data_IF_739290926407
#
_entry.id   IF_739290926407
#
_cell.length_a   1.000
_cell.length_b   1.000
_cell.length_c   1.000
_cell.angle_alpha   90.00
_cell.angle_beta   90.00
_cell.angle_gamma   90.00
#
_symmetry.space_group_name_H-M   'P 1'
#
loop_
_entity.id
_entity.type
_entity.pdbx_description
1 polymer ?
#
# COMPACT_ATOMS: atom_id res chain seq x y z
N UNK A 1 4.76 15.99 26.59
CA UNK A 1 3.35 16.45 25.92
C UNK A 1 3.83 15.83 24.16
N UNK A 2 2.81 15.41 23.62
CA UNK A 2 2.70 15.15 21.91
C UNK A 2 2.08 16.21 21.46
N UNK A 3 2.28 17.59 20.57
CA UNK A 3 1.66 17.87 19.87
C UNK A 3 1.57 18.24 18.52
N UNK A 4 0.79 17.45 17.34
CA UNK A 4 1.07 17.60 15.78
C UNK A 4 -0.27 17.29 15.22
N UNK A 5 0.19 18.73 14.26
CA UNK A 5 -0.86 19.67 13.24
C UNK A 5 -0.94 19.22 12.17
N UNK A 6 -1.80 18.41 11.28
CA UNK A 6 -1.88 18.17 10.24
C UNK A 6 -2.84 19.34 9.61
N UNK A 7 -2.07 19.84 8.65
CA UNK A 7 -3.09 20.75 7.68
C UNK A 7 -3.97 20.55 7.04
N UNK A 8 -4.31 19.20 6.50
CA UNK A 8 -5.59 18.52 6.14
C UNK A 8 -5.92 17.07 6.83
N UNK A 9 -6.98 17.05 7.87
CA UNK A 9 -7.47 15.82 8.30
C UNK A 9 -7.68 14.06 6.99
N UNK A 10 -7.76 14.83 5.75
CA UNK A 10 -7.94 13.59 4.82
C UNK A 10 -6.44 12.79 4.88
N UNK A 11 -5.24 13.38 4.85
CA UNK A 11 -4.26 12.54 5.36
C UNK A 11 -4.45 11.24 6.53
N UNK A 12 -4.66 11.77 7.66
CA UNK A 12 -4.99 10.56 8.79
C UNK A 12 -6.27 9.79 8.22
N UNK A 13 -7.17 10.38 7.47
CA UNK A 13 -8.67 9.40 7.03
C UNK A 13 -8.04 8.30 5.95
N UNK A 14 -7.32 8.61 5.06
CA UNK A 14 -6.63 7.83 3.84
C UNK A 14 -5.32 7.29 4.79
N UNK A 15 -5.15 7.12 5.75
CA UNK A 15 -3.49 6.04 6.19
C UNK A 15 -4.96 5.14 7.39
N UNK A 16 -5.60 5.80 7.50
CA UNK A 16 -6.83 5.01 8.85
C UNK A 16 -7.20 3.96 7.77
N UNK A 17 -7.80 4.34 6.61
CA UNK A 17 -8.32 3.60 6.14
C UNK A 17 -7.78 2.44 5.33
N UNK A 18 -6.30 2.94 5.23
CA UNK A 18 -5.60 1.77 4.24
C UNK A 18 -4.83 0.80 5.20
N UNK A 19 -4.34 1.19 6.61
CA UNK A 19 -3.95 0.60 7.87
C UNK A 19 -4.98 -0.73 8.29
N UNK A 20 -6.23 -0.25 8.91
CA UNK A 20 -7.10 -0.88 9.81
C UNK A 20 -7.98 -2.28 9.28
N UNK A 21 -7.59 -2.66 7.90
CA UNK A 21 -7.90 -3.54 7.04
C UNK A 21 -6.83 -4.77 7.24
N UNK A 22 -5.82 -4.70 8.05
CA UNK A 22 -4.90 -5.35 8.73
C UNK A 22 -4.66 -5.96 9.73
N UNK A 23 -4.87 -4.60 10.61
CA UNK A 23 -4.69 -5.00 11.99
C UNK A 23 -5.81 -3.84 12.95
N UNK A 24 -5.91 -4.47 13.74
CA UNK A 24 -7.07 -3.88 14.43
C UNK A 24 -6.69 -2.58 15.45
N UNK A 25 -5.88 -2.72 16.00
CA UNK A 25 -5.34 -2.22 17.24
C UNK A 25 -3.95 -1.87 17.18
N UNK A 26 -2.90 -0.72 17.28
CA UNK A 26 -1.63 -0.44 16.75
C UNK A 26 -0.74 0.51 17.76
N UNK A 27 0.22 0.38 17.89
CA UNK A 27 0.90 2.05 18.43
C UNK A 27 1.29 2.72 17.48
N UNK A 28 1.07 4.04 17.90
CA UNK A 28 1.44 5.29 17.05
C UNK A 28 2.85 5.80 17.74
N UNK A 29 3.88 5.34 17.76
CA UNK A 29 5.47 5.53 17.82
C UNK A 29 5.99 7.25 17.91
N UNK A 30 5.70 8.32 18.50
CA UNK A 30 5.96 9.86 18.20
C UNK A 30 7.39 9.83 18.95
N UNK A 31 8.17 10.71 18.06
CA UNK A 31 9.66 10.75 18.54
C UNK A 31 9.79 12.27 17.74
N UNK A 32 11.08 12.48 18.36
CA UNK A 32 11.70 14.15 17.49
C UNK A 32 11.53 14.23 15.91
N UNK A 33 11.67 12.84 15.38
CA UNK A 33 11.34 13.02 14.01
C UNK A 33 9.82 12.83 13.37
N UNK A 34 9.10 12.77 13.95
CA UNK A 34 8.02 12.24 13.62
C UNK A 34 7.50 11.30 14.63
N UNK A 35 6.04 10.65 13.51
CA UNK A 35 5.09 9.73 13.85
C UNK A 35 5.12 8.58 13.29
N UNK A 36 5.46 7.06 14.02
CA UNK A 36 5.33 5.82 13.48
C UNK A 36 4.89 5.09 13.78
N UNK A 37 4.16 4.07 12.53
CA UNK A 37 3.49 2.96 13.32
C UNK A 37 4.33 1.78 12.60
N UNK A 38 4.69 0.58 13.35
CA UNK A 38 5.16 -0.43 12.60
C UNK A 38 3.38 -1.91 13.44
N UNK A 39 3.58 -2.28 12.76
CA UNK A 39 2.29 -3.78 13.04
C UNK A 39 2.41 -4.79 12.15
N UNK A 40 1.75 -6.11 12.60
CA UNK A 40 2.02 -7.34 11.67
C UNK A 40 0.46 -7.76 11.98
N UNK A 41 -0.55 -7.99 11.07
CA UNK A 41 -1.45 -9.01 10.78
C UNK A 41 -2.12 -10.24 11.70
N UNK A 42 -2.75 -10.54 11.60
CA UNK A 42 -2.88 -11.70 12.81
C UNK A 42 -2.82 -12.93 12.50
N UNK A 43 -2.25 -13.06 11.29
CA UNK A 43 -1.72 -14.89 10.91
C UNK A 43 0.04 -14.14 11.17
N UNK A 44 0.91 -13.08 11.05
CA UNK A 44 2.18 -13.04 11.13
C UNK A 44 2.84 -12.63 9.33
N UNK A 45 1.66 -13.08 8.23
CA UNK A 45 2.22 -12.89 7.18
C UNK A 45 2.19 -11.65 6.57
N UNK A 46 1.56 -10.84 6.64
CA UNK A 46 1.95 -9.30 6.77
C UNK A 46 2.42 -8.27 7.58
N UNK A 47 3.88 -7.29 6.82
CA UNK A 47 3.81 -6.27 8.12
C UNK A 47 3.16 -4.85 7.76
N UNK A 48 2.73 -4.09 8.31
CA UNK A 48 2.73 -2.56 8.00
C UNK A 48 3.57 -1.49 8.57
N UNK A 49 4.08 -0.73 8.25
CA UNK A 49 5.15 0.21 8.65
C UNK A 49 5.31 1.12 7.87
N UNK A 50 4.22 1.86 8.43
CA UNK A 50 3.93 3.99 8.29
C UNK A 50 4.94 4.89 8.98
N UNK A 51 5.51 5.58 8.24
CA UNK A 51 6.43 6.59 8.64
C UNK A 51 5.98 7.75 8.34
N UNK A 52 5.71 9.30 9.14
CA UNK A 52 5.03 10.37 9.48
C UNK A 52 6.03 11.66 9.50
N UNK A 53 6.98 11.54 8.25
CA UNK A 53 8.02 12.53 9.16
C UNK A 53 7.54 13.94 9.22
N UNK A 54 8.30 14.62 10.52
CA UNK A 54 7.86 15.72 11.15
C UNK A 54 7.74 16.81 10.31
N UNK A 55 8.12 17.09 9.20
CA UNK A 55 7.78 18.14 8.00
C UNK A 55 6.61 17.80 7.23
N UNK A 56 6.11 17.29 7.47
CA UNK A 56 4.96 16.61 6.85
C UNK A 56 3.61 17.25 7.62
N UNK A 57 4.07 17.83 9.19
CA UNK A 57 2.94 18.54 10.09
C UNK A 57 3.43 20.34 9.91
N UNK A 58 2.35 21.11 9.99
CA UNK A 58 2.16 22.55 10.08
C UNK A 58 2.94 22.99 11.16
N UNK A 59 2.70 21.96 12.52
CA UNK A 59 3.10 22.18 13.95
C UNK A 59 3.48 20.89 14.58
N UNK A 60 4.57 20.70 14.94
CA UNK A 60 4.55 19.55 15.24
C UNK A 60 5.92 19.74 16.61
N UNK A 61 5.47 19.25 17.95
CA UNK A 61 6.16 18.79 19.23
C UNK A 61 5.66 17.92 19.95
N UNK A 62 7.56 17.00 20.30
CA UNK A 62 7.42 16.10 21.37
C UNK A 62 8.14 15.81 22.24
N UNK A 63 7.81 15.96 22.92
CA UNK A 63 8.86 16.26 24.44
C UNK A 63 9.68 15.32 24.73
N UNK A 64 8.87 14.15 25.02
CA UNK A 64 9.64 12.62 24.95
C UNK A 64 9.09 11.45 23.74
N UNK A 65 10.02 10.23 23.98
CA UNK A 65 9.19 9.39 23.08
C UNK A 65 8.32 9.01 23.72
N UNK A 66 6.65 8.85 23.20
CA UNK A 66 5.71 8.25 23.42
C UNK A 66 5.27 7.09 22.33
N UNK A 67 4.42 5.76 22.96
CA UNK A 67 3.62 4.84 22.31
C UNK A 67 2.12 5.45 22.49
N UNK A 68 1.28 5.72 21.34
CA UNK A 68 0.34 5.58 21.54
C UNK A 68 -0.98 4.77 20.81
N UNK A 69 -0.79 3.33 21.78
CA UNK A 69 -2.05 2.39 21.56
C UNK A 69 -3.34 2.67 21.79
N UNK A 70 -3.55 2.60 20.37
CA UNK A 70 -5.40 2.82 20.00
C UNK A 70 -5.83 1.69 19.44
N UNK A 71 -6.93 1.87 19.26
CA UNK A 71 -8.26 1.20 18.56
C UNK A 71 -8.44 2.08 16.97
N UNK A 72 -8.00 1.20 16.17
CA UNK A 72 -7.67 2.05 14.83
C UNK A 72 -9.03 1.95 14.52
N UNK A 73 -9.85 1.39 14.59
CA UNK A 73 -11.42 0.76 14.23
C UNK A 73 -12.50 1.96 14.90
N UNK A 74 -11.82 2.67 16.01
CA UNK A 74 -12.23 3.41 17.13
C UNK A 74 -11.62 4.90 16.92
N UNK A 75 -10.50 5.56 16.26
CA UNK A 75 -9.65 6.43 15.83
C UNK A 75 -10.42 6.55 14.64
N UNK A 76 -10.68 5.51 13.85
CA UNK A 76 -11.30 6.07 12.03
C UNK A 76 -12.68 6.84 12.47
N UNK A 77 -13.20 6.13 13.53
CA UNK A 77 -15.41 6.57 13.59
C UNK A 77 -14.64 8.38 14.52
N UNK A 78 -13.84 8.80 14.76
CA UNK A 78 -14.01 10.25 15.09
C UNK A 78 -13.13 10.80 14.07
N UNK A 79 -12.35 10.37 13.48
CA UNK A 79 -11.79 11.32 12.48
C UNK A 79 -12.65 11.43 11.43
N UNK A 80 -13.33 10.53 11.19
CA UNK A 80 -14.58 10.75 9.83
C UNK A 80 -15.61 12.03 10.65
N UNK A 81 -15.73 12.56 11.60
CA UNK A 81 -16.58 13.63 12.49
C UNK A 81 -15.94 14.69 11.64
N UNK A 82 -14.45 14.97 11.18
CA UNK A 82 -13.76 15.94 10.30
C UNK A 82 -14.18 16.30 9.60
N UNK A 83 -13.88 17.25 8.48
CA UNK A 83 -14.27 17.68 7.55
C UNK A 83 -12.65 17.50 6.52
N UNK A 84 -12.84 16.94 5.08
CA UNK A 84 -11.14 16.76 4.56
C UNK A 84 -10.36 17.75 4.52
N UNK A 85 -11.13 18.72 4.56
CA UNK A 85 -10.00 20.02 4.20
C UNK A 85 -10.06 20.83 6.48
N UNK A 86 -10.32 20.30 7.14
CA UNK A 86 -9.90 20.51 8.09
C UNK A 86 -9.02 20.60 8.61
N UNK A 87 -8.61 20.97 9.58
CA UNK A 87 -7.45 21.03 10.43
C UNK A 87 -7.10 20.17 11.28
N UNK A 88 -6.28 19.10 11.95
CA UNK A 88 -6.38 18.58 12.33
C UNK A 88 -5.01 18.48 13.68
N UNK A 89 -5.52 18.67 14.70
CA UNK A 89 -4.08 18.73 15.99
C UNK A 89 -4.26 17.58 16.76
N UNK A 90 -3.35 17.03 16.83
CA UNK A 90 -3.35 15.73 17.64
C UNK A 90 -2.53 16.14 19.45
N UNK A 91 -3.44 15.81 20.31
CA UNK A 91 -2.39 16.06 21.31
C UNK A 91 -2.74 14.72 22.46
N UNK A 92 -1.70 14.30 22.95
CA UNK A 92 -1.29 13.98 24.24
C UNK A 92 -0.17 14.03 24.98
N UNK A 93 -0.76 13.87 26.36
CA UNK A 93 0.21 14.01 27.38
C UNK A 93 0.02 12.14 28.34
N UNK A 94 1.57 12.18 28.39
CA UNK A 94 1.99 10.94 29.35
C UNK A 94 1.69 10.67 30.69
N UNK A 95 0.50 11.38 31.07
CA UNK A 95 -0.20 11.29 32.26
C UNK A 95 -1.39 10.76 32.66
N UNK A 96 -1.77 11.38 31.10
CA UNK A 96 -3.23 11.48 31.34
C UNK A 96 -4.08 10.10 30.32
N UNK A 97 -3.62 9.32 29.80
CA UNK A 97 -4.30 7.68 29.46
C UNK A 97 -5.57 8.56 27.60
N UNK A 98 -5.05 9.46 27.46
CA UNK A 98 -6.15 9.84 26.74
C UNK A 98 -5.27 10.56 25.44
N UNK A 99 -5.73 10.48 24.18
CA UNK A 99 -5.31 10.92 23.16
C UNK A 99 -6.92 12.36 22.45
N UNK A 100 -6.43 13.36 22.97
CA UNK A 100 -7.36 14.49 22.35
C UNK A 100 -7.21 14.56 20.68
N UNK A 101 -8.38 15.07 20.20
CA UNK A 101 -8.31 15.51 18.87
C UNK A 101 -9.12 16.69 18.45
N UNK A 102 -8.14 17.62 18.03
CA UNK A 102 -9.18 18.91 17.33
C UNK A 102 -8.74 19.48 16.37
N UNK A 103 -10.65 19.27 16.02
CA UNK A 103 -10.61 19.71 14.26
C UNK A 103 -11.42 21.12 14.06
N UNK A 104 -10.51 21.61 13.31
CA UNK A 104 -10.60 23.24 13.09
C UNK A 104 -11.08 23.14 11.32
N UNK A 105 -12.21 24.10 11.47
CA UNK A 105 -12.83 23.90 9.93
C UNK A 105 -12.22 25.71 8.77
N UNK A 106 -10.99 25.20 8.25
CA UNK A 106 -10.77 26.09 7.54
C UNK A 106 -12.00 27.40 6.48
N UNK A 107 -13.00 26.85 6.78
CA UNK A 107 -14.34 28.16 6.48
C UNK A 107 -15.45 28.26 7.19
N UNK A 108 -15.78 27.51 8.56
CA UNK A 108 -16.26 27.93 9.08
C UNK A 108 -16.05 28.21 10.51
N UNK A 109 -16.28 28.90 11.60
CA UNK A 109 -16.37 29.13 12.75
C UNK A 109 -16.79 27.67 13.95
N UNK A 110 -16.20 26.20 13.43
CA UNK A 110 -16.54 25.14 13.60
C UNK A 110 -14.94 24.63 14.30
N UNK A 111 -14.80 24.24 15.90
CA UNK A 111 -13.68 23.88 16.22
C UNK A 111 -14.65 22.70 16.71
N UNK A 112 -14.19 21.06 16.45
CA UNK A 112 -14.57 20.36 17.35
C UNK A 112 -13.41 19.29 17.87
N UNK A 113 -13.86 19.07 19.59
CA UNK A 113 -12.82 18.53 20.44
C UNK A 113 -13.34 17.01 20.47
N UNK A 114 -12.26 16.26 20.25
CA UNK A 114 -12.87 14.59 20.87
C UNK A 114 -11.67 14.22 21.24
N UNK A 115 -12.09 13.26 22.68
CA UNK A 115 -11.33 12.96 23.51
C UNK A 115 -11.54 11.43 22.83
N UNK A 116 -10.42 10.39 22.65
CA UNK A 116 -10.59 9.30 23.27
C UNK A 116 -9.24 8.51 24.26
N UNK A 117 -9.85 7.03 25.23
CA UNK A 117 -8.80 6.61 25.54
C UNK A 117 -7.58 6.13 25.06
N UNK A 118 -6.66 5.78 25.24
CA UNK A 118 -5.27 5.23 25.06
C UNK A 118 -5.51 3.97 25.38
N UNK A 119 -4.58 3.23 24.83
CA UNK A 119 -4.84 1.49 25.61
C UNK A 119 -3.26 1.01 25.57
N UNK A 120 -2.85 -0.14 26.29
CA UNK A 120 -1.40 -0.33 26.48
C UNK A 120 -1.04 -1.68 25.51
N UNK A 121 -0.73 -1.09 24.75
CA UNK A 121 -0.53 -1.87 23.53
C UNK A 121 1.26 -2.90 23.73
N UNK A 122 1.23 -4.42 24.03
CA UNK A 122 2.71 -4.74 24.12
C UNK A 122 2.98 -5.05 22.76
N UNK A 123 3.89 -4.28 22.21
CA UNK A 123 3.75 -4.77 20.72
C UNK A 123 5.82 -4.52 20.23
N UNK A 124 6.41 -5.69 19.93
CA UNK A 124 7.39 -5.70 19.81
C UNK A 124 7.59 -5.24 18.09
N UNK A 125 8.56 -4.21 18.37
CA UNK A 125 9.76 -3.66 17.13
C UNK A 125 10.34 -4.77 16.32
N UNK A 126 9.91 -4.83 15.07
CA UNK A 126 10.46 -5.96 14.22
C UNK A 126 11.89 -4.95 13.49
N UNK A 127 13.22 -5.47 13.54
CA UNK A 127 14.22 -4.71 12.55
C UNK A 127 13.94 -5.12 11.55
N UNK A 128 13.62 -4.03 10.61
CA UNK A 128 13.47 -4.35 9.28
C UNK A 128 15.27 -4.03 8.42
N UNK A 129 15.77 -5.12 7.63
CA UNK A 129 17.11 -5.21 7.24
C UNK A 129 16.98 -4.49 6.19
N UNK A 130 17.89 -3.74 6.02
CA UNK A 130 18.45 -3.22 4.45
C UNK A 130 18.73 -4.09 3.55
N UNK A 131 17.92 -4.71 2.73
CA UNK A 131 17.93 -5.67 2.10
C UNK A 131 17.90 -5.10 -0.05
N UNK A 132 19.01 -5.72 -0.51
CA UNK A 132 18.81 -5.83 -1.71
C UNK A 132 18.12 -6.55 -2.53
N UNK A 133 17.44 -6.09 -3.39
CA UNK A 133 16.06 -6.41 -4.08
C UNK A 133 16.73 -7.06 -5.56
N UNK A 134 16.51 -8.59 -6.38
CA UNK A 134 16.65 -8.25 -7.45
C UNK A 134 15.94 -7.78 -8.65
N UNK A 135 14.70 -7.20 -7.90
CA UNK A 135 13.71 -6.50 -8.82
C UNK A 135 13.04 -5.16 -8.27
N UNK A 136 12.99 -3.99 -8.68
CA UNK A 136 12.26 -3.02 -8.61
C UNK A 136 11.25 -2.69 -9.45
N UNK A 137 10.23 -1.84 -9.29
CA UNK A 137 8.87 -1.94 -10.21
C UNK A 137 8.17 -0.23 -9.46
N UNK A 138 8.41 0.49 -10.27
CA UNK A 138 7.76 1.55 -10.30
C UNK A 138 6.60 1.80 -11.05
N UNK A 139 5.43 1.94 -11.31
CA UNK A 139 4.19 1.77 -11.86
C UNK A 139 2.97 3.07 -11.12
N UNK A 140 2.34 3.25 -11.74
CA UNK A 140 1.32 3.94 -11.12
C UNK A 140 -0.05 3.17 -10.32
N UNK A 141 -0.27 3.60 -9.15
CA UNK A 141 -1.03 3.22 -8.03
C UNK A 141 -2.26 3.03 -8.58
N UNK A 142 -2.98 3.21 -9.09
CA UNK A 142 -4.09 3.40 -9.84
C UNK A 142 -4.25 2.01 -10.26
N UNK A 143 -3.25 1.95 -11.71
CA UNK A 143 -3.27 0.49 -12.45
C UNK A 143 -2.79 -0.80 -11.55
N UNK A 144 -1.62 -0.36 -10.23
CA UNK A 144 -1.41 -1.46 -9.71
C UNK A 144 -2.88 -2.12 -8.79
N UNK A 145 -3.91 -0.98 -8.51
CA UNK A 145 -4.89 -1.32 -7.59
C UNK A 145 -6.48 -2.38 -8.53
N UNK A 146 -6.12 -1.61 -9.98
CA UNK A 146 -7.22 -2.24 -10.55
C UNK A 146 -6.45 -3.46 -11.10
N UNK A 147 -5.23 -4.04 -11.48
CA UNK A 147 -4.94 -5.46 -12.07
C UNK A 147 -5.44 -6.24 -10.35
N UNK A 148 -4.72 -5.60 -9.50
CA UNK A 148 -5.28 -6.82 -8.31
C UNK A 148 -6.69 -6.90 -7.97
N UNK A 149 -7.45 -6.00 -8.03
CA UNK A 149 -8.96 -5.99 -8.09
C UNK A 149 -9.10 -6.78 -9.51
N UNK A 150 -9.50 -6.92 -10.15
CA UNK A 150 -9.54 -7.53 -11.80
C UNK A 150 -9.00 -8.73 -11.56
N UNK A 151 -8.09 -9.42 -11.16
CA UNK A 151 -7.48 -10.58 -10.86
C UNK A 151 -8.38 -11.53 -9.59
N UNK A 152 -8.75 -10.53 -8.58
CA UNK A 152 -9.33 -11.19 -7.43
C UNK A 152 -10.82 -11.67 -7.62
N UNK A 153 -11.16 -11.17 -8.75
CA UNK A 153 -12.52 -12.20 -9.08
C UNK A 153 -12.06 -13.52 -10.14
N UNK A 154 -10.76 -14.10 -9.82
CA UNK A 154 -10.96 -14.88 -10.49
C UNK A 154 -9.85 -16.20 -9.22
N UNK A 155 -9.33 -15.79 -9.11
CA UNK A 155 -8.83 -16.73 -7.93
C UNK A 155 -7.62 -15.56 -6.84
N UNK A 156 -7.76 -16.85 -5.73
CA UNK A 156 -7.18 -16.37 -4.33
C UNK A 156 -5.46 -15.64 -4.71
N UNK A 157 -4.50 -16.42 -5.67
CA UNK A 157 -3.39 -16.32 -5.34
C UNK A 157 -2.98 -15.39 -6.94
N UNK A 158 -2.27 -14.74 -6.48
CA UNK A 158 -1.33 -13.69 -8.23
C UNK A 158 -0.11 -14.16 -8.00
N UNK A 159 0.77 -15.15 -9.14
CA UNK A 159 1.99 -14.87 -9.67
C UNK A 159 2.61 -13.58 -10.27
N UNK A 160 3.18 -12.81 -9.10
CA UNK A 160 4.06 -11.64 -10.14
C UNK A 160 5.41 -12.01 -10.62
N UNK A 161 5.63 -12.34 -11.89
CA UNK A 161 6.90 -12.36 -12.50
C UNK A 161 7.79 -11.44 -13.07
N UNK A 162 9.15 -11.20 -13.03
CA UNK A 162 9.80 -10.00 -13.42
C UNK A 162 11.30 -10.00 -14.44
N UNK A 163 11.03 -9.60 -15.25
CA UNK A 163 11.83 -10.00 -16.89
C UNK A 163 12.11 -8.91 -17.70
N UNK A 164 13.28 -9.36 -18.52
CA UNK A 164 13.10 -8.11 -19.56
C UNK A 164 11.95 -7.76 -20.49
N UNK A 165 11.08 -8.51 -20.45
CA UNK A 165 9.96 -8.67 -21.37
C UNK A 165 8.77 -6.99 -20.54
N UNK A 166 9.22 -6.96 -19.34
CA UNK A 166 7.58 -6.21 -18.11
C UNK A 166 7.62 -6.95 -17.35
N UNK A 167 6.80 -6.70 -16.36
CA UNK A 167 6.23 -7.49 -14.86
C UNK A 167 4.78 -8.07 -15.80
N UNK A 168 4.79 -9.02 -15.07
CA UNK A 168 3.41 -10.12 -15.33
C UNK A 168 3.02 -10.42 -14.35
N UNK A 169 1.79 -9.82 -14.16
CA UNK A 169 0.74 -10.46 -13.02
C UNK A 169 -0.31 -11.65 -13.39
N UNK A 170 -0.17 -13.11 -12.83
CA UNK A 170 -1.00 -13.74 -13.77
C UNK A 170 -2.02 -14.65 -12.15
N UNK A 171 -2.81 -14.93 -12.60
CA UNK A 171 -3.78 -15.46 -11.61
C UNK A 171 -4.23 -16.58 -12.36
N UNK A 172 -5.04 -18.27 -11.31
CA UNK A 172 -5.55 -19.14 -12.01
C UNK A 172 -6.26 -19.79 -10.77
N UNK A 173 -7.71 -20.03 -11.31
CA UNK A 173 -9.16 -20.22 -10.36
C UNK A 173 -10.00 -21.02 -10.90
N UNK A 174 -11.10 -21.47 -10.30
CA UNK A 174 -12.21 -21.94 -11.21
C UNK A 174 -12.76 -21.38 -12.37
N UNK A 175 -12.82 -20.20 -12.87
CA UNK A 175 -13.48 -19.48 -13.49
C UNK A 175 -12.54 -19.55 -14.80
N UNK A 176 -11.23 -19.84 -14.50
CA UNK A 176 -10.32 -19.77 -15.73
C UNK A 176 -9.13 -18.83 -15.07
N UNK A 177 -8.13 -18.69 -16.39
CA UNK A 177 -6.87 -18.29 -15.90
C UNK A 177 -6.45 -16.57 -16.67
N UNK A 178 -6.56 -15.40 -15.92
CA UNK A 178 -5.88 -14.32 -16.56
C UNK A 178 -4.22 -13.88 -16.44
N UNK A 179 -4.05 -12.86 -17.41
CA UNK A 179 -2.51 -12.44 -17.01
C UNK A 179 -2.88 -10.94 -17.63
N UNK A 180 -1.83 -10.19 -16.84
CA UNK A 180 -2.16 -8.93 -17.40
C UNK A 180 -0.04 -8.26 -17.51
N UNK A 181 0.38 -8.41 -18.63
CA UNK A 181 1.56 -7.78 -18.77
C UNK A 181 1.74 -6.53 -18.97
N UNK A 182 2.64 -5.76 -17.90
CA UNK A 182 2.91 -4.36 -18.13
C UNK A 182 4.35 -4.36 -18.90
N UNK A 183 4.59 -3.41 -19.60
CA UNK A 183 6.17 -3.69 -20.46
C UNK A 183 7.03 -2.22 -19.78
N UNK A 184 8.44 -2.35 -19.66
CA UNK A 184 8.85 -0.95 -19.61
C UNK A 184 8.39 -0.21 -20.25
N UNK A 185 8.23 1.22 -19.84
CA UNK A 185 8.59 2.83 -20.93
C UNK A 185 9.72 2.83 -21.28
N UNK A 186 10.54 2.56 -22.69
CA UNK A 186 11.79 3.09 -23.04
C UNK A 186 11.39 4.54 -23.17
N UNK A 187 11.63 4.98 -22.31
CA UNK A 187 12.11 6.79 -22.85
C UNK A 187 13.40 7.35 -23.82
N UNK A 188 14.29 6.21 -23.92
CA UNK A 188 15.29 6.61 -24.62
C UNK A 188 14.70 6.45 -26.68
N UNK A 189 13.36 5.82 -26.94
CA UNK A 189 13.10 5.65 -28.16
C UNK A 189 12.55 5.86 -28.48
N UNK A 190 12.52 7.49 -28.18
CA UNK A 190 11.94 8.73 -29.04
C UNK A 190 12.52 9.06 -30.67
N UNK A 191 12.80 8.36 -31.36
CA UNK A 191 13.38 8.82 -33.18
C UNK A 191 12.15 9.28 -33.59
N UNK A 192 12.04 10.42 -33.94
CA UNK A 192 11.12 11.53 -34.93
C UNK A 192 11.34 10.63 -36.32
N UNK A 193 9.96 10.14 -36.13
CA UNK A 193 8.90 9.80 -37.27
C UNK A 193 9.37 10.60 -38.76
N UNK A 194 9.47 9.84 -39.77
CA UNK A 194 9.86 10.74 -40.81
C UNK A 194 8.57 10.49 -42.28
N UNK A 195 7.76 11.38 -41.67
CA UNK A 195 7.14 11.76 -42.92
C UNK A 195 6.19 13.11 -43.09
N UNK A 196 6.55 14.11 -44.48
CA UNK A 196 7.22 13.91 -44.91
C UNK A 196 6.89 15.05 -46.25
N UNK A 197 7.75 15.60 -47.41
CA UNK A 197 7.47 16.31 -48.19
C UNK A 197 6.89 17.62 -47.67
N UNK A 198 7.14 18.92 -47.99
CA UNK A 198 6.78 19.68 -49.05
C UNK A 198 8.35 20.78 -48.86
N UNK A 199 8.25 21.78 -50.05
CA UNK A 199 8.88 22.93 -50.00
C UNK A 199 8.66 24.01 -49.38
N UNK A 200 9.61 24.68 -49.52
CA UNK A 200 10.06 26.08 -50.02
C UNK A 200 11.69 26.51 -49.72
N UNK A 201 12.08 27.39 -50.49
CA UNK A 201 13.15 27.75 -50.11
C UNK A 201 13.01 29.12 -49.97
N UNK A 202 14.10 29.34 -48.86
CA UNK A 202 14.08 31.15 -48.15
C UNK A 202 15.55 30.92 -47.73
N UNK A 203 16.86 31.40 -48.58
CA UNK A 203 18.29 31.39 -48.13
C UNK A 203 18.22 32.87 -47.64
N UNK A 204 18.33 33.32 -46.31
CA UNK A 204 18.85 34.64 -46.16
C UNK A 204 20.43 34.08 -45.34
N UNK A 205 21.58 34.62 -46.29
CA UNK A 205 22.64 35.04 -45.62
C UNK A 205 23.13 36.32 -44.99
N UNK A 206 23.56 35.61 -43.62
CA UNK A 206 24.37 37.28 -42.74
C UNK A 206 25.73 36.08 -42.58
N UNK A 207 26.60 36.92 -43.85
CA UNK A 207 28.24 36.12 -43.09
C UNK A 207 28.49 37.86 -42.04
N UNK A 208 29.17 36.89 -41.08
CA UNK A 208 29.96 38.04 -39.97
C UNK A 208 31.13 36.99 -39.35
N UNK A 209 31.98 37.41 -40.36
CA UNK A 209 33.65 36.89 -40.09
C UNK A 209 34.32 37.18 -38.57
N UNK A 210 34.42 36.78 -37.50
CA UNK A 210 35.68 37.50 -37.14
C UNK A 210 36.94 35.94 -35.98
N UNK A 211 37.97 36.26 -36.66
CA UNK A 211 39.03 34.82 -35.77
C UNK A 211 39.09 35.96 -34.64
N UNK A 212 39.72 34.52 -34.04
CA UNK A 212 40.77 34.72 -32.90
C UNK A 212 40.67 33.01 -32.83
N UNK A 213 42.18 32.90 -32.42
CA UNK A 213 42.73 31.00 -32.08
C UNK A 213 43.48 31.64 -30.97
N UNK A 214 43.15 30.39 -29.33
CA UNK A 214 44.04 30.18 -29.09
C UNK A 214 44.74 28.58 -29.28
N UNK A 215 46.36 28.48 -28.63
CA UNK A 215 46.77 27.11 -29.59
C UNK A 215 46.94 26.02 -27.85
N UNK A 216 47.11 24.83 -28.35
CA UNK A 216 47.01 23.65 -27.53
C UNK A 216 48.26 23.28 -26.98
N UNK A 217 48.45 23.86 -25.55
CA UNK A 217 49.75 23.48 -25.28
C UNK A 217 49.59 21.96 -23.97
N UNK A 218 50.70 21.53 -23.46
CA UNK A 218 50.55 20.33 -23.65
C UNK A 218 50.47 19.10 -22.88
N UNK A 219 51.00 17.65 -23.54
CA UNK A 219 51.48 16.59 -22.66
C UNK A 219 52.56 16.42 -22.49
N UNK A 220 53.49 16.13 -20.98
CA UNK A 220 55.07 15.85 -21.05
C UNK A 220 54.95 14.37 -21.03
N UNK A 221 55.88 13.68 -21.26
CA UNK A 221 55.60 11.87 -21.49
C UNK A 221 57.19 12.06 -20.67
N UNK A 222 57.28 10.70 -19.59
CA UNK A 222 58.45 10.26 -19.46
C UNK A 222 58.39 8.68 -19.30
N UNK A 223 59.61 7.70 -20.09
CA UNK A 223 59.52 6.72 -20.40
C UNK A 223 60.24 5.67 -19.60
N UNK A 224 60.09 4.44 -19.59
CA UNK A 224 61.13 3.16 -19.26
C UNK A 224 61.32 2.96 -17.67
N UNK A 225 61.79 1.72 -17.38
CA UNK A 225 62.22 0.75 -17.48
C UNK A 225 62.25 0.11 -16.22
N UNK A 226 62.36 -1.79 -15.91
CA UNK A 226 62.66 -2.88 -16.62
C UNK A 226 61.77 -3.84 -15.93
N UNK A 227 61.46 -4.91 -15.88
CA UNK A 227 60.89 -6.50 -15.23
C UNK A 227 59.93 -7.28 -15.48
N UNK A 228 60.77 -8.32 -16.62
CA UNK A 228 59.88 -9.18 -16.96
C UNK A 228 59.60 -10.36 -15.49
N UNK A 229 59.55 -11.68 -16.05
CA UNK A 229 59.44 -13.44 -15.57
C UNK A 229 58.16 -13.72 -14.52
N UNK A 230 57.57 -14.57 -15.50
CA UNK A 230 56.75 -15.85 -14.73
C UNK A 230 57.76 -17.30 -15.02
N UNK A 231 57.22 -18.38 -13.96
CA UNK A 231 55.86 -18.48 -13.23
C UNK A 231 56.41 -19.93 -12.34
N UNK A 232 55.16 -20.45 -11.89
CA UNK A 232 54.92 -21.81 -11.37
C UNK A 232 55.59 -22.80 -10.14
N UNK A 233 54.86 -22.94 -9.31
CA UNK A 233 54.63 -24.46 -8.66
C UNK A 233 55.68 -25.41 -7.44
N UNK A 234 55.30 -25.37 -6.83
CA UNK A 234 55.15 -26.64 -5.50
C UNK A 234 54.40 -26.51 -4.84
N UNK A 235 54.03 -27.35 -3.79
CA UNK A 235 53.37 -29.03 -3.78
C UNK A 235 53.74 -29.70 -2.72
N UNK A 236 53.33 -30.57 -2.43
CA UNK A 236 53.21 -31.80 -0.81
C UNK A 236 52.83 -30.89 0.41
N UNK A 237 52.21 -31.24 1.44
CA UNK A 237 51.96 -32.42 1.69
C UNK A 237 52.01 -32.94 2.91
N UNK A 238 51.12 -34.12 3.57
CA UNK A 238 49.98 -34.80 3.40
C UNK A 238 49.28 -35.40 4.40
N UNK A 239 48.58 -36.22 4.47
CA UNK A 239 47.68 -37.47 5.27
C UNK A 239 47.49 -37.44 6.44
N UNK A 240 47.06 -38.26 7.35
CA UNK A 240 45.95 -39.28 7.17
C UNK A 240 44.86 -39.52 8.00
N UNK A 241 44.03 -40.58 7.68
CA UNK A 241 42.42 -41.19 7.82
C UNK A 241 42.30 -41.16 9.26
N UNK A 242 40.94 -41.22 9.84
CA UNK A 242 40.41 -42.05 10.24
C UNK A 242 38.61 -41.82 10.71
N UNK A 243 38.18 -42.80 10.14
CA UNK A 243 36.61 -42.69 10.45
C UNK A 243 35.51 -44.25 10.54
N UNK A 244 34.55 -43.80 11.93
CA UNK A 244 33.94 -45.71 11.90
C UNK A 244 32.11 -45.16 12.04
N UNK A 245 31.81 -45.62 11.16
CA UNK A 245 30.24 -45.84 11.10
C UNK A 245 29.58 -46.52 11.74
N UNK A 246 28.33 -46.62 12.99
CA UNK A 246 27.63 -47.14 13.45
C UNK A 246 25.99 -46.10 12.64
N UNK A 247 24.81 -46.58 12.64
CA UNK A 247 24.23 -48.16 12.47
C UNK A 247 23.68 -48.86 13.76
N UNK A 248 22.78 -47.66 14.49
CA UNK A 248 21.00 -48.30 14.26
C UNK A 248 20.59 -49.14 14.79
N UNK A 249 19.22 -49.19 15.47
CA UNK A 249 18.81 -50.52 15.64
C UNK A 249 17.08 -50.31 16.36
N UNK A 250 16.12 -50.87 15.93
CA UNK A 250 14.82 -51.38 15.31
C UNK A 250 14.14 -51.34 17.27
N UNK A 251 13.21 -50.75 17.81
CA UNK A 251 11.32 -51.69 17.87
C UNK A 251 10.69 -50.64 18.41
N UNK A 252 9.50 -50.41 18.25
CA UNK A 252 8.49 -51.28 18.24
C UNK A 252 8.09 -51.99 19.78
N UNK A 253 7.01 -51.25 20.74
CA UNK A 253 5.83 -52.00 20.90
C UNK A 253 4.67 -51.25 21.21
N UNK A 254 3.92 -51.23 20.89
CA UNK A 254 2.59 -51.21 20.87
C UNK A 254 1.79 -51.75 22.60
N UNK A 255 1.05 -51.21 23.45
CA UNK A 255 -0.08 -51.11 24.77
C UNK A 255 -0.54 -50.00 24.73
N UNK A 256 -1.96 -49.69 25.16
CA UNK A 256 -3.14 -50.16 25.02
C UNK A 256 -3.62 -50.10 26.27
N UNK A 257 -4.90 -50.09 26.82
CA UNK A 257 -5.55 -50.56 27.84
C UNK A 257 -5.80 -49.77 29.31
N UNK A 258 -6.75 -50.03 30.22
CA UNK A 258 -7.44 -49.77 30.91
C UNK A 258 -8.32 -48.17 31.02
N UNK A 259 -9.22 -47.50 31.01
CA UNK A 259 -10.36 -47.63 32.33
C UNK A 259 -9.72 -46.88 33.52
N UNK A 260 -10.73 -46.69 34.00
CA UNK A 260 -12.25 -46.06 33.78
C UNK A 260 -12.67 -45.31 35.50
N UNK A 261 -14.05 -44.68 35.89
CA UNK A 261 -14.84 -44.80 37.15
C UNK A 261 -13.93 -43.48 38.08
N UNK A 262 -14.77 -43.15 38.83
CA UNK A 262 -16.16 -42.59 38.91
C UNK A 262 -16.89 -41.46 40.23
N UNK A 263 -17.58 -40.67 40.03
CA UNK A 263 -18.35 -40.15 40.84
C UNK A 263 -18.34 -38.60 40.94
N UNK A 264 -19.09 -37.89 40.94
CA UNK A 264 -20.72 -38.06 40.46
C UNK A 264 -21.34 -38.08 42.32
N UNK A 265 -21.86 -36.69 42.57
CA UNK A 265 -23.09 -36.29 43.28
C UNK A 265 -23.31 -34.97 43.03
N UNK A 266 -24.52 -34.95 42.69
CA UNK A 266 -26.39 -34.90 42.89
C UNK A 266 -27.13 -34.07 43.97
N UNK A 267 -28.03 -33.52 43.81
CA UNK A 267 -29.29 -32.81 44.16
C UNK A 267 -28.59 -31.41 44.18
N UNK A 268 -29.64 -30.52 43.88
CA UNK A 268 -31.62 -30.50 43.90
C UNK A 268 -31.95 -29.63 45.32
N UNK A 269 -32.85 -28.80 45.35
CA UNK A 269 -34.50 -28.65 44.13
C UNK A 269 -35.03 -27.37 43.88
N UNK A 270 -35.56 -26.46 43.63
CA UNK A 270 -36.73 -26.97 43.62
C UNK A 270 -38.03 -26.16 42.67
N UNK A 271 -39.03 -25.86 42.18
CA UNK A 271 -40.19 -24.78 41.39
C UNK A 271 -40.88 -24.87 42.65
N UNK A 272 -42.11 -23.73 42.75
CA UNK A 272 -43.08 -23.42 41.24
C UNK A 272 -43.07 -21.86 41.57
N UNK A 273 -43.66 -21.05 40.04
CA UNK A 273 -44.86 -20.71 40.20
C UNK A 273 -45.82 -19.57 41.15
N UNK A 274 -45.96 -18.29 41.03
CA UNK A 274 -47.35 -18.11 40.33
C UNK A 274 -47.92 -16.84 39.80
N UNK A 275 -49.27 -16.30 39.40
CA UNK A 275 -49.74 -15.46 38.22
C UNK A 275 -50.95 -14.66 38.73
N UNK A 276 -51.14 -13.81 37.91
CA UNK A 276 -52.39 -12.47 38.13
C UNK A 276 -52.28 -11.82 39.14
N UNK A 277 -52.97 -10.03 38.67
CA UNK A 277 -54.50 -10.34 38.32
C UNK A 277 -54.18 -8.74 38.02
N UNK A 278 -54.60 -8.27 36.20
CA UNK A 278 -55.84 -8.18 35.59
C UNK A 278 -56.72 -7.36 35.47
N UNK A 279 -56.79 -6.20 34.47
CA UNK A 279 -57.47 -5.31 34.62
C UNK A 279 -58.07 -5.31 33.01
N UNK A 280 -59.08 -4.29 32.71
CA UNK A 280 -59.74 -3.66 31.56
C UNK A 280 -60.33 -2.58 31.50
N UNK A 281 -60.31 -2.16 30.19
CA UNK A 281 -60.49 -2.80 28.76
C UNK A 281 -60.73 -1.09 27.74
N UNK A 282 -61.29 -0.48 26.61
CA UNK A 282 -61.26 -1.94 25.37
C UNK A 282 -62.17 -1.42 24.23
N UNK A 283 -62.04 -1.65 23.09
CA UNK A 283 -63.16 -1.42 21.78
C UNK A 283 -62.02 0.11 21.08
N UNK A 284 -61.90 0.69 20.06
CA UNK A 284 -63.08 0.05 18.64
C UNK A 284 -62.18 0.32 17.49
N UNK A 285 -62.76 -0.71 16.34
CA UNK A 285 -62.02 -0.04 14.87
C UNK A 285 -63.43 0.00 14.39
N UNK A 286 -63.41 1.43 13.20
CA UNK A 286 -63.62 0.88 11.61
C UNK A 286 -62.40 1.37 10.81
N UNK A 287 -62.73 1.27 9.53
CA UNK A 287 -61.70 0.88 7.82
C UNK A 287 -62.11 1.33 7.24
N UNK A 288 -60.98 2.10 6.03
CA UNK A 288 -61.36 1.98 4.87
C UNK A 288 -61.98 3.38 3.75
N UNK A 289 -62.23 4.43 3.21
CA UNK A 289 -62.31 4.66 2.45
C UNK A 289 -61.80 5.32 0.87
N UNK A 290 -61.89 4.51 -0.34
CA UNK A 290 -61.42 4.91 -1.12
C UNK A 290 -62.18 6.35 -2.08
N UNK A 291 -61.73 7.31 -2.58
CA UNK A 291 -62.15 7.49 -3.76
C UNK A 291 -61.51 8.34 -4.65
N UNK A 292 -60.90 8.24 -5.93
CA UNK A 292 -61.00 8.45 -7.38
C UNK A 292 -60.32 10.30 -7.65
N UNK A 293 -59.70 9.96 -8.78
CA UNK A 293 -59.41 11.14 -9.90
C UNK A 293 -59.06 12.36 -9.68
N UNK A 294 -58.81 13.16 -10.69
CA UNK A 294 -58.68 12.73 -11.92
C UNK A 294 -57.13 13.24 -13.03
N UNK A 295 -57.27 12.89 -13.67
CA UNK A 295 -55.97 13.17 -14.58
C UNK A 295 -56.29 13.94 -16.01
N UNK A 296 -55.77 14.75 -16.12
CA UNK A 296 -55.75 15.31 -17.87
C UNK A 296 -54.45 15.31 -18.38
N UNK A 297 -54.55 15.04 -19.92
CA UNK A 297 -53.79 14.71 -21.12
C UNK A 297 -53.84 15.76 -22.60
N UNK A 298 -52.92 16.26 -23.06
CA UNK A 298 -53.18 17.43 -23.91
C UNK A 298 -52.18 18.23 -23.81
N UNK A 299 -50.92 18.39 -24.93
CA UNK A 299 -50.40 17.67 -26.20
C UNK A 299 -50.10 18.21 -27.51
N UNK A 300 -48.99 17.83 -27.48
CA UNK A 300 -48.51 17.83 -29.17
C UNK A 300 -48.19 19.38 -29.92
N UNK A 301 -47.16 19.22 -30.56
CA UNK A 301 -46.99 20.16 -31.63
C UNK A 301 -45.36 20.12 -31.67
N UNK A 302 -45.09 20.56 -32.85
CA UNK A 302 -43.25 19.73 -32.88
C UNK A 302 -43.48 21.37 -34.24
N UNK A 303 -41.80 21.95 -34.54
CA UNK A 303 -41.25 22.63 -35.45
C UNK A 303 -39.89 22.94 -35.10
N UNK A 304 -39.15 23.05 -36.54
CA UNK A 304 -37.65 22.99 -36.37
C UNK A 304 -36.83 23.91 -36.62
N UNK A 305 -35.71 24.15 -36.47
CA UNK A 305 -34.67 25.01 -37.36
C UNK A 305 -34.49 26.01 -36.51
N UNK A 306 -33.15 26.82 -36.70
CA UNK A 306 -32.02 27.19 -37.64
C UNK A 306 -30.64 27.91 -37.06
N UNK A 307 -29.77 27.00 -38.35
CA UNK A 307 -28.25 27.74 -37.72
C UNK A 307 -27.56 28.63 -36.47
N UNK A 308 -26.90 27.93 -35.29
CA UNK A 308 -25.99 28.12 -35.77
C UNK A 308 -24.35 28.73 -35.45
N UNK A 309 -23.76 28.48 -34.93
CA UNK A 309 -22.27 28.86 -34.83
C UNK A 309 -20.91 27.91 -34.46
N UNK A 310 -20.20 27.61 -35.20
CA UNK A 310 -19.08 26.91 -34.95
C UNK A 310 -18.06 27.73 -34.34
N UNK A 311 -17.57 27.10 -32.88
CA UNK A 311 -16.30 27.38 -32.40
C UNK A 311 -15.16 26.62 -32.59
N UNK A 312 -14.14 27.23 -33.15
CA UNK A 312 -12.99 26.45 -33.30
C UNK A 312 -12.25 25.61 -31.91
N UNK A 313 -11.97 24.23 -32.26
CA UNK A 313 -11.60 23.51 -31.53
C UNK A 313 -10.85 23.80 -30.56
N UNK A 314 -10.08 23.43 -29.12
CA UNK A 314 -9.53 23.49 -27.97
C UNK A 314 -8.61 22.01 -28.28
N UNK A 315 -7.74 22.36 -29.28
CA UNK A 315 -6.59 20.68 -28.70
C UNK A 315 -5.96 20.41 -27.50
N UNK A 316 -6.30 19.70 -26.87
CA UNK A 316 -5.90 20.02 -25.24
C UNK A 316 -5.27 18.64 -24.49
N UNK A 317 -3.95 18.81 -24.01
CA UNK A 317 -3.82 17.13 -23.04
C UNK A 317 -4.03 16.35 -24.19
N UNK A 318 -3.10 15.06 -24.58
CA UNK A 318 -3.06 14.29 -25.43
C UNK A 318 -1.37 13.40 -24.18
N UNK A 319 -0.89 14.20 -24.40
CA UNK A 319 0.85 14.12 -23.54
C UNK A 319 0.66 14.17 -22.02
N UNK A 320 -0.24 13.81 -21.49
CA UNK A 320 -0.40 13.86 -19.60
C UNK A 320 -1.09 12.43 -19.70
N UNK A 321 -2.02 11.92 -20.66
CA UNK A 321 -2.63 10.85 -20.07
C UNK A 321 -1.02 9.52 -20.46
N UNK A 322 -0.20 9.73 -21.51
CA UNK A 322 0.78 8.82 -21.33
C UNK A 322 1.90 8.88 -20.65
N UNK A 323 1.73 10.20 -20.02
CA UNK A 323 2.44 9.89 -18.75
C UNK A 323 2.19 9.48 -17.75
N UNK A 324 1.08 9.55 -17.41
CA UNK A 324 0.18 8.62 -16.16
C UNK A 324 0.22 7.27 -16.35
N UNK A 325 0.95 5.90 -17.37
CA UNK A 325 0.95 5.64 -17.45
C UNK A 325 2.17 4.65 -17.55
N UNK A 326 3.72 5.48 -17.29
CA UNK A 326 5.05 4.99 -17.64
C UNK A 326 5.05 4.00 -16.40
N UNK A 327 5.55 3.17 -17.09
CA UNK A 327 6.32 1.69 -15.60
C UNK A 327 7.86 1.80 -16.17
N UNK A 328 8.55 1.67 -15.04
CA UNK A 328 9.81 1.59 -15.33
C UNK A 328 10.04 0.27 -14.03
N UNK A 329 11.29 -0.56 -14.54
CA UNK A 329 11.43 -1.74 -13.88
C UNK A 329 13.46 -2.05 -13.94
N UNK A 330 13.38 -1.76 -12.55
CA UNK A 330 15.11 -2.20 -12.15
C UNK A 330 14.97 -3.72 -12.36
N UNK A 331 16.08 -4.21 -13.03
CA UNK A 331 16.48 -5.89 -13.53
C UNK A 331 17.61 -6.30 -13.18
N UNK A 332 18.25 -6.98 -11.89
CA UNK A 332 19.16 -7.40 -11.52
C UNK A 332 19.38 -8.69 -11.97
N UNK A 333 18.16 -9.56 -11.50
CA UNK A 333 17.86 -10.87 -11.69
C UNK A 333 16.41 -11.18 -12.03
N UNK A 334 15.76 -11.91 -12.54
CA UNK A 334 14.46 -12.82 -12.82
C UNK A 334 13.92 -12.84 -11.38
N UNK A 335 12.68 -12.51 -10.99
CA UNK A 335 11.99 -12.92 -10.18
C UNK A 335 10.61 -13.37 -10.23
N UNK A 336 9.94 -14.75 -9.93
CA UNK A 336 8.91 -14.92 -9.86
C UNK A 336 8.32 -15.85 -8.93
N UNK A 337 7.30 -14.97 -7.96
CA UNK A 337 6.66 -15.17 -6.76
C UNK A 337 5.31 -15.61 -6.95
N UNK A 338 4.69 -15.96 -5.69
CA UNK A 338 3.76 -16.03 -5.42
C UNK A 338 2.68 -15.75 -4.39
N UNK A 339 2.02 -14.54 -4.43
CA UNK A 339 1.41 -14.09 -3.34
C UNK A 339 0.03 -14.13 -3.14
N UNK A 340 -0.37 -13.49 -1.54
CA UNK A 340 -2.41 -14.40 -1.51
C UNK A 340 -2.93 -12.83 -1.82
N UNK A 341 -3.71 -12.56 -2.77
CA UNK A 341 -4.01 -11.48 -3.27
C UNK A 341 -4.96 -10.77 -2.10
N UNK A 342 -5.66 -11.92 -1.22
CA UNK A 342 -6.15 -10.64 -0.36
C UNK A 342 -5.45 -9.34 0.28
N UNK A 343 -4.16 -9.69 1.20
CA UNK A 343 -3.34 -9.03 1.33
C UNK A 343 -2.55 -7.26 0.32
N UNK A 344 -2.74 -7.93 -1.17
CA UNK A 344 -2.34 -6.56 -2.13
C UNK A 344 -3.61 -5.84 -2.25
N UNK A 345 -4.61 -6.93 -2.07
CA UNK A 345 -6.07 -6.23 -2.33
C UNK A 345 -6.35 -5.34 -1.12
N UNK A 346 -5.68 -5.73 0.03
CA UNK A 346 -5.86 -4.34 1.06
C UNK A 346 -5.19 -3.17 0.77
N UNK A 347 -3.81 -3.27 0.71
CA UNK A 347 -2.85 -2.63 0.34
C UNK A 347 -2.65 -1.61 -0.74
N UNK A 348 -3.43 -2.13 -1.72
CA UNK A 348 -4.28 -1.01 -2.60
C UNK A 348 -4.97 -0.13 -2.31
N UNK A 349 -5.53 -0.24 -1.05
CA UNK A 349 -6.27 0.68 -0.75
C UNK A 349 -5.25 2.14 -0.04
N UNK A 350 -4.19 2.18 -0.41
CA UNK A 350 -3.18 2.93 0.12
C UNK A 350 -3.39 4.11 -1.34
N UNK A 351 -3.39 3.72 -2.84
CA UNK A 351 -3.91 4.64 -3.64
C UNK A 351 -4.34 5.83 -3.68
N UNK A 352 -4.79 6.23 -2.59
CA UNK A 352 -5.20 7.59 -2.54
C UNK A 352 -4.52 8.27 -2.07
N UNK A 353 -3.49 7.80 -1.36
CA UNK A 353 -1.83 8.53 -0.91
C UNK A 353 -1.03 8.82 -1.76
N UNK A 354 -0.84 8.09 -2.45
CA UNK A 354 0.30 8.08 -3.89
C UNK A 354 0.01 7.87 -5.01
N UNK A 355 0.82 8.95 -6.05
CA UNK A 355 0.36 8.59 -7.50
C UNK A 355 0.51 6.88 -8.24
N UNK A 356 1.47 6.62 -7.35
CA UNK A 356 2.90 5.44 -8.00
C UNK A 356 2.86 4.91 -6.64
N UNK A 357 3.60 3.28 -6.96
CA UNK A 357 3.87 2.34 -6.11
C UNK A 357 5.12 1.70 -6.83
N UNK A 358 6.01 1.37 -5.35
CA UNK A 358 7.29 0.54 -5.71
C UNK A 358 7.00 -0.68 -5.27
N UNK A 359 6.99 -1.55 -6.34
CA UNK A 359 7.03 -3.23 -5.65
C UNK A 359 8.92 -3.66 -5.72
N UNK A 360 9.04 -3.81 -4.49
CA UNK A 360 10.62 -4.50 -4.74
C UNK A 360 10.58 -5.57 -4.29
N UNK A 361 11.09 -6.87 -5.09
CA UNK A 361 11.17 -7.91 -4.82
C UNK A 361 12.14 -8.85 -5.24
N UNK A 362 12.72 -10.02 -4.24
CA UNK A 362 13.75 -11.23 -4.31
C UNK A 362 13.25 -12.27 -4.12
N UNK A 363 14.07 -13.26 -4.32
CA UNK A 363 13.38 -14.78 -3.99
C UNK A 363 13.77 -15.09 -2.75
N UNK A 364 14.83 -14.68 -1.89
CA UNK A 364 14.83 -14.72 -0.53
C UNK A 364 14.05 -14.10 0.68
N UNK A 365 13.50 -12.57 -0.04
CA UNK A 365 12.42 -11.83 1.21
C UNK A 365 11.31 -11.52 0.69
N UNK A 366 10.51 -11.08 1.73
CA UNK A 366 9.20 -10.73 1.43
C UNK A 366 9.04 -9.54 0.57
N UNK A 367 7.85 -9.70 -0.36
CA UNK A 367 7.82 -8.50 -0.78
C UNK A 367 7.22 -7.17 -0.69
N UNK A 368 8.02 -6.42 -0.57
CA UNK A 368 7.77 -4.93 -0.36
C UNK A 368 6.86 -3.99 -1.51
N UNK A 369 5.97 -3.74 -0.71
CA UNK A 369 4.96 -1.83 -1.22
C UNK A 369 5.06 -1.20 -0.85
N UNK A 370 5.66 0.00 -1.63
CA UNK A 370 5.75 1.32 -1.08
C UNK A 370 4.84 1.97 -1.89
N UNK A 371 3.82 3.17 -1.11
CA UNK A 371 3.16 4.15 -1.01
C UNK A 371 3.52 5.36 -0.69
N UNK A 372 4.90 6.04 -1.53
CA UNK A 372 5.99 7.25 -1.12
C UNK A 372 5.01 8.38 -1.03
N UNK A 373 4.61 9.65 -0.53
CA UNK A 373 3.98 10.43 -0.51
C UNK A 373 4.78 12.47 0.33
N UNK A 374 4.28 12.92 0.50
CA UNK A 374 5.01 14.30 0.76
C UNK A 374 5.38 14.20 2.24
N UNK A 375 4.31 13.96 2.84
CA UNK A 375 4.55 13.65 4.32
C UNK A 375 5.41 12.81 4.97
N UNK A 376 5.84 11.75 3.82
CA UNK A 376 6.31 10.28 4.40
C UNK A 376 6.08 8.99 3.51
N UNK A 377 5.85 7.76 3.97
CA UNK A 377 5.20 7.00 3.52
C UNK A 377 4.77 5.42 4.23
N UNK A 378 3.69 4.85 3.32
CA UNK A 378 3.53 3.51 3.93
C UNK A 378 4.17 2.10 3.45
N UNK A 379 4.64 1.44 3.49
CA UNK A 379 5.47 0.11 3.47
C UNK A 379 4.79 -1.18 3.50
N UNK A 380 4.56 -1.95 3.06
CA UNK A 380 4.12 -3.24 3.52
C UNK A 380 4.76 -4.24 2.78
N UNK A 381 5.01 -5.23 3.79
CA UNK A 381 6.17 -6.39 3.75
C UNK A 381 5.02 -7.55 3.73
N UNK A 382 5.34 -8.49 2.74
CA UNK A 382 4.04 -9.57 2.62
C UNK A 382 4.85 -10.72 2.20
N UNK A 383 5.11 -12.11 2.71
CA UNK A 383 5.51 -12.93 2.76
C UNK A 383 5.12 -13.56 1.05
N UNK A 384 5.74 -14.48 -0.10
CA UNK A 384 5.68 -15.48 -0.70
C UNK A 384 5.21 -16.38 -0.03
N UNK A 385 3.91 -16.88 -0.82
CA UNK A 385 3.15 -18.47 -0.57
C UNK A 385 4.40 -19.26 -1.13
N UNK A 386 4.28 -20.19 -0.23
CA UNK A 386 5.58 -21.14 -0.46
C UNK A 386 4.59 -22.06 -1.50
N UNK A 387 6.00 -22.70 -2.71
CA UNK A 387 5.39 -23.42 -3.51
C UNK A 387 5.44 -25.17 -2.93
N UNK A 388 4.17 -25.69 -3.51
CA UNK A 388 4.41 -27.42 -2.41
C UNK A 388 5.35 -28.37 -3.61
N UNK A 389 6.44 -28.30 -3.27
CA UNK A 389 7.29 -29.65 -4.02
C UNK A 389 7.09 -30.97 -4.54
#
# INVERSE_FOLDING_TARGET
MLEAKLEQAELLKKILDAVKELVTDANFDCSDEGIKLQAMDNSHVALVSLNLAKTGFSEYRCDRDMSLGVSLASLQKIVKCAGNNDILTLRADESVDVLALLFEAKHADRVGEYEMKLMDIDQEHLGIPDTVYDAEIDLPATEFARIIRDLKELGESVKIEVSKEGVRFSADGDIGTASVTLKPTDKRGRRPDSDGEDSDEEEEQEDDEDDEAEEPEPKEEEEDEDGDVKPQIAASGDEDDDAPKSKGGKKRKAVADSEEEDGADENGEDEPSPKKVKKESGKAKPAKKEKKKAASKKGKASSASSKGKATKGKKAKSGDEEKSMDVRINLQQAVALTFSIKYLSNFAKSTPLAERVHLHMSNEVPLLVEYAFEQGHIRYYLAPKLQDD
#
